data_IF_934900276047
#
_entry.id   IF_934900276047
#
_cell.length_a   1.000
_cell.length_b   1.000
_cell.length_c   1.000
_cell.angle_alpha   90.00
_cell.angle_beta   90.00
_cell.angle_gamma   90.00
#
_symmetry.space_group_name_H-M   'P 1'
#
loop_
_entity.id
_entity.type
_entity.pdbx_description
1 polymer ?
#
# COMPACT_ATOMS: atom_id res chain seq x y z
N UNK A 1 0.12 1.76 -22.82
CA UNK A 1 1.49 1.35 -22.40
C UNK A 1 1.61 1.66 -21.12
N UNK A 2 1.86 1.23 -19.98
CA UNK A 2 1.77 2.05 -18.70
C UNK A 2 3.45 2.96 -18.81
N UNK A 3 3.24 3.96 -17.76
CA UNK A 3 4.19 5.02 -17.56
C UNK A 3 4.93 4.90 -15.91
N UNK A 4 5.56 4.98 -16.36
CA UNK A 4 6.12 5.35 -14.28
C UNK A 4 5.93 6.59 -14.29
N UNK A 5 5.07 6.85 -12.73
CA UNK A 5 4.37 8.07 -12.29
C UNK A 5 6.04 8.48 -11.22
N UNK A 6 6.46 9.61 -11.77
CA UNK A 6 8.00 9.69 -10.54
C UNK A 6 7.05 10.55 -9.50
N UNK A 7 7.66 10.17 -7.97
CA UNK A 7 6.92 10.95 -7.31
C UNK A 7 7.99 12.48 -6.70
N UNK A 8 7.72 13.26 -5.77
CA UNK A 8 8.41 14.11 -5.81
C UNK A 8 8.77 14.05 -3.79
N UNK A 9 9.55 15.07 -3.69
CA UNK A 9 10.35 14.67 -2.16
C UNK A 9 9.16 14.56 -0.86
N UNK A 10 8.30 15.24 -1.53
CA UNK A 10 7.26 15.89 -0.37
C UNK A 10 5.85 15.05 -0.41
N UNK A 11 6.34 13.44 -1.18
CA UNK A 11 4.90 12.67 -1.79
C UNK A 11 5.17 12.00 -0.58
N UNK A 12 3.97 11.75 0.57
CA UNK A 12 4.13 10.99 1.65
C UNK A 12 2.90 10.22 1.92
N UNK A 13 3.11 8.76 1.30
CA UNK A 13 2.35 7.51 0.84
C UNK A 13 1.61 6.68 2.51
N UNK A 14 0.70 7.05 3.12
CA UNK A 14 0.48 6.05 3.88
C UNK A 14 -0.80 5.32 4.05
N UNK A 15 -1.20 3.88 4.17
CA UNK A 15 -2.12 3.15 4.44
C UNK A 15 -2.23 2.62 5.76
N UNK A 16 -3.25 1.74 5.94
CA UNK A 16 -3.37 1.36 6.96
C UNK A 16 -4.06 0.18 7.09
N UNK A 17 -3.86 -1.16 7.25
CA UNK A 17 -5.00 -2.28 6.74
C UNK A 17 -4.97 -2.84 8.30
N UNK A 18 -5.56 -3.64 7.98
CA UNK A 18 -6.36 -5.18 9.16
C UNK A 18 -5.14 -6.09 9.16
N UNK A 19 -5.43 -7.13 10.26
CA UNK A 19 -4.57 -8.01 10.20
C UNK A 19 -4.66 -9.01 8.71
N UNK A 20 -5.72 -9.12 8.28
CA UNK A 20 -6.07 -10.09 6.50
C UNK A 20 -5.48 -9.25 5.52
N UNK A 21 -4.85 -7.64 5.81
CA UNK A 21 -4.32 -7.17 4.61
C UNK A 21 -5.29 -6.37 3.54
N UNK A 22 -7.02 -6.08 4.86
CA UNK A 22 -7.65 -5.15 4.54
C UNK A 22 -7.77 -3.57 4.22
N UNK A 23 -7.75 -2.82 3.45
CA UNK A 23 -7.17 -1.38 3.25
C UNK A 23 -8.43 -0.33 4.51
N UNK A 24 -7.56 -0.10 5.65
CA UNK A 24 -8.65 0.69 6.61
C UNK A 24 -8.33 2.19 6.03
N UNK A 25 -7.47 2.62 5.93
CA UNK A 25 -6.75 4.02 5.91
C UNK A 25 -5.94 4.09 4.47
N UNK A 26 -5.98 5.07 3.77
CA UNK A 26 -5.22 5.86 2.59
C UNK A 26 -5.25 7.43 3.01
N UNK A 27 -3.84 7.80 3.25
CA UNK A 27 -3.83 9.71 2.48
C UNK A 27 -4.24 10.06 1.04
N UNK A 28 -4.40 11.35 1.92
CA UNK A 28 -4.58 12.10 0.51
C UNK A 28 -3.85 11.85 -1.36
N UNK A 29 -2.36 11.68 -0.13
CA UNK A 29 -0.93 11.15 -1.45
C UNK A 29 -1.33 10.13 -1.99
N UNK A 30 -1.67 9.13 -1.29
CA UNK A 30 -1.81 7.70 -1.58
C UNK A 30 -2.96 7.43 -2.53
N UNK A 31 -4.01 8.38 -2.35
CA UNK A 31 -5.24 8.22 -2.84
C UNK A 31 -5.06 8.90 -4.86
N UNK A 32 -4.47 10.26 -4.89
CA UNK A 32 -4.15 10.47 -5.81
C UNK A 32 -2.96 9.94 -6.55
N UNK A 33 -2.08 9.35 -5.67
CA UNK A 33 -1.04 8.78 -6.66
C UNK A 33 -1.51 7.16 -7.53
N UNK A 34 -2.04 7.03 -6.53
CA UNK A 34 -2.97 5.60 -6.88
C UNK A 34 -4.48 6.05 -8.10
N UNK A 35 -4.50 6.78 -7.85
CA UNK A 35 -5.85 6.97 -8.94
C UNK A 35 -7.10 6.70 -8.45
N UNK A 36 -7.23 6.36 -7.21
CA UNK A 36 -8.13 5.76 -6.60
C UNK A 36 -8.73 6.56 -5.63
N UNK A 37 -10.18 7.04 -5.46
CA UNK A 37 -10.85 7.36 -4.52
C UNK A 37 -10.59 6.70 -2.89
N UNK A 38 -11.10 7.51 -1.92
CA UNK A 38 -10.78 6.81 -0.87
C UNK A 38 -11.80 5.70 -0.73
N UNK A 39 -12.85 5.96 -1.04
CA UNK A 39 -13.99 5.01 -0.96
C UNK A 39 -14.04 3.36 -1.85
N UNK A 40 -13.05 4.05 -2.94
CA UNK A 40 -12.67 2.58 -3.54
C UNK A 40 -11.77 1.91 -2.75
N UNK A 41 -10.53 2.17 -2.26
CA UNK A 41 -9.36 1.39 -1.67
C UNK A 41 -9.89 1.00 -0.07
N UNK A 42 -10.87 1.52 0.34
CA UNK A 42 -11.46 1.32 1.98
C UNK A 42 -11.94 -0.41 1.67
N UNK A 43 -11.56 -1.33 2.27
CA UNK A 43 -12.45 -2.76 2.24
C UNK A 43 -11.90 -3.83 1.54
N UNK A 44 -10.71 -2.92 0.34
CA UNK A 44 -10.30 -3.84 -0.64
C UNK A 44 -8.94 -4.32 -0.21
N UNK A 45 -8.53 -5.09 -0.39
CA UNK A 45 -7.11 -5.86 -0.33
C UNK A 45 -6.12 -5.11 -0.87
N UNK A 46 -4.84 -4.60 0.29
CA UNK A 46 -4.04 -4.11 -0.26
C UNK A 46 -3.43 -4.58 -1.44
N UNK A 47 -3.35 -5.55 -2.15
CA UNK A 47 -3.08 -6.23 -3.53
C UNK A 47 -3.59 -5.78 -4.34
N UNK A 48 -4.79 -4.73 -4.49
CA UNK A 48 -5.25 -3.72 -5.54
C UNK A 48 -4.46 -2.94 -6.32
N UNK A 49 -3.04 -2.53 -5.71
CA UNK A 49 -2.02 -1.50 -6.21
C UNK A 49 -0.65 -2.24 -5.95
N UNK A 50 -1.01 -3.61 -5.84
CA UNK A 50 -0.10 -3.99 -6.30
C UNK A 50 0.93 -4.34 -7.95
N UNK A 51 2.08 -4.02 -8.16
CA UNK A 51 2.68 -4.35 -9.38
C UNK A 51 2.65 -5.57 -9.39
N UNK A 52 2.49 -6.36 -10.43
CA UNK A 52 2.57 -7.87 -11.15
C UNK A 52 4.10 -8.04 -11.01
N UNK A 53 4.92 -7.09 -11.14
CA UNK A 53 6.52 -7.46 -11.59
C UNK A 53 6.84 -7.77 -9.62
N UNK A 54 6.20 -7.22 -8.67
CA UNK A 54 7.01 -7.20 -7.76
C UNK A 54 6.57 -8.95 -7.01
N UNK A 55 7.71 -9.39 -6.39
CA UNK A 55 8.22 -11.07 -5.94
C UNK A 55 7.12 -10.51 -4.92
N UNK A 56 6.85 -12.03 -4.70
CA UNK A 56 5.57 -12.62 -4.12
C UNK A 56 6.03 -12.04 -2.73
N UNK A 57 7.42 -12.48 -2.25
CA UNK A 57 8.47 -12.57 -1.43
C UNK A 57 8.14 -11.64 -0.31
N UNK A 58 7.91 -10.57 -0.99
CA UNK A 58 8.05 -9.11 -0.60
C UNK A 58 7.02 -8.87 0.27
N UNK A 59 6.06 -9.07 -0.28
CA UNK A 59 4.46 -8.93 0.30
C UNK A 59 4.26 -10.42 1.07
N UNK A 60 4.80 -11.43 1.17
CA UNK A 60 4.49 -12.34 2.30
C UNK A 60 5.58 -11.66 3.67
N UNK A 61 6.59 -11.16 3.01
CA UNK A 61 7.65 -10.43 4.60
C UNK A 61 6.28 -8.93 5.07
N UNK A 62 6.12 -8.32 4.16
CA UNK A 62 4.98 -7.82 4.66
C UNK A 62 4.04 -7.97 5.35
N UNK A 63 2.99 -9.03 4.80
CA UNK A 63 2.12 -9.21 6.08
C UNK A 63 2.68 -10.12 7.20
N UNK A 64 3.69 -10.61 7.24
CA UNK A 64 3.82 -11.02 8.13
C UNK A 64 4.18 -10.45 9.35
N UNK A 65 4.77 -8.98 8.85
CA UNK A 65 5.67 -7.97 9.92
C UNK A 65 4.49 -7.85 10.35
N UNK A 66 3.05 -7.37 9.53
CA UNK A 66 2.20 -6.47 10.10
C UNK A 66 1.35 -7.09 11.36
N UNK A 67 0.95 -8.80 10.68
CA UNK A 67 0.51 -9.67 11.14
C UNK A 67 1.04 -9.81 12.97
N UNK A 68 2.40 -9.36 12.89
CA UNK A 68 3.26 -9.52 14.43
C UNK A 68 2.78 -8.22 14.90
N UNK A 69 2.10 -7.03 14.61
CA UNK A 69 1.71 -5.66 15.13
C UNK A 69 2.99 -5.20 15.15
N UNK A 70 3.68 -5.13 13.80
CA UNK A 70 4.93 -4.57 13.88
C UNK A 70 4.91 -3.79 12.12
N UNK A 71 5.52 -2.75 12.35
CA UNK A 71 5.27 -1.86 11.29
C UNK A 71 6.35 -1.88 10.60
N UNK A 72 5.79 -2.33 8.81
CA UNK A 72 6.24 -2.61 7.68
C UNK A 72 7.01 -1.30 6.80
N UNK A 73 8.13 -1.43 6.42
CA UNK A 73 8.40 -0.43 5.65
C UNK A 73 10.03 -1.23 4.81
N UNK A 74 9.22 -0.83 3.44
CA UNK A 74 10.31 -1.12 2.20
C UNK A 74 10.25 -0.37 1.30
N UNK A 75 10.84 -0.54 -0.07
CA UNK A 75 10.55 -0.25 -1.42
C UNK A 75 9.55 -0.98 -2.11
N UNK A 76 8.48 -0.43 -2.48
CA UNK A 76 7.71 -1.47 -3.47
C UNK A 76 7.23 -0.91 -4.58
N UNK A 77 6.71 -1.56 -5.59
CA UNK A 77 6.51 -1.46 -7.07
C UNK A 77 4.83 -1.07 -7.29
N UNK A 78 4.04 -0.22 -7.22
CA UNK A 78 2.82 0.00 -7.42
C UNK A 78 2.20 0.58 -8.68
N UNK A 79 1.09 -0.45 -8.80
CA UNK A 79 0.01 0.31 -10.02
C UNK A 79 -1.18 0.61 -9.70
N UNK A 80 -0.91 2.12 -10.35
CA UNK A 80 -2.41 2.53 -10.40
C UNK A 80 -3.41 2.30 -11.09
N UNK A 81 -4.92 3.13 -11.13
CA UNK A 81 -6.08 2.25 -11.10
C UNK A 81 -5.94 2.10 -13.12
N UNK A 82 -5.04 3.56 -13.86
CA UNK A 82 -5.23 3.31 -14.93
C UNK A 82 -3.93 2.38 -15.92
N UNK A 83 -3.38 2.14 -14.41
CA UNK A 83 -2.04 0.89 -15.21
C UNK A 83 -0.50 1.65 -15.15
N UNK A 84 -0.69 2.69 -14.85
CA UNK A 84 0.87 3.44 -14.56
C UNK A 84 1.08 2.74 -13.15
N UNK A 85 2.78 2.62 -13.33
CA UNK A 85 3.79 2.34 -12.13
C UNK A 85 4.39 2.96 -10.90
N UNK A 86 4.60 3.24 -9.97
CA UNK A 86 5.50 3.95 -9.61
C UNK A 86 6.08 3.31 -8.20
N UNK A 87 7.47 3.74 -7.85
CA UNK A 87 8.10 3.29 -7.01
C UNK A 87 8.13 4.16 -5.43
N UNK A 88 7.86 3.62 -4.42
CA UNK A 88 7.59 4.57 -3.35
C UNK A 88 8.84 3.44 -2.21
N UNK A 89 8.82 4.24 -1.70
CA UNK A 89 9.11 3.23 0.47
C UNK A 89 7.93 3.72 0.82
N UNK A 90 7.36 2.62 1.27
CA UNK A 90 6.17 2.50 1.71
C UNK A 90 6.37 1.85 3.34
N UNK A 91 5.65 2.54 4.04
CA UNK A 91 5.28 2.49 5.93
C UNK A 91 3.67 1.92 5.74
N UNK A 92 3.67 0.59 6.28
CA UNK A 92 2.32 0.08 6.53
C UNK A 92 2.28 -0.49 7.85
N UNK A 93 1.06 0.01 8.10
CA UNK A 93 1.00 0.14 9.94
C UNK A 93 0.01 -0.84 9.97
N UNK A 94 0.24 -1.58 10.63
CA UNK A 94 -0.78 -2.47 11.23
C UNK A 94 -2.27 -2.24 12.11
N UNK A 95 -3.36 -3.04 11.93
CA UNK A 95 -4.03 -2.74 12.78
C UNK A 95 -3.68 -2.96 14.30
N UNK A 96 -3.91 -2.05 15.50
CA UNK A 96 -3.50 -2.76 16.56
C UNK A 96 -4.70 -2.75 17.34
N UNK A 97 -5.80 -4.12 17.61
CA UNK A 97 -6.77 -4.47 18.58
C UNK A 97 -6.59 -4.31 19.76
N UNK A 98 -7.98 -3.47 20.60
CA UNK A 98 -7.57 -3.42 21.97
C UNK A 98 -7.91 -4.38 22.82
N UNK A 99 -8.02 -5.41 22.22
CA UNK A 99 -8.24 -6.84 22.57
C UNK A 99 -6.69 -7.24 23.29
N UNK A 100 -7.33 -7.86 24.74
CA UNK A 100 -5.71 -8.40 25.32
C UNK A 100 -6.50 -9.43 25.97
#
# INVERSE_FOLDING_TARGET
>A
MSKEIVLNDYTFLVSETDEKGIILFANDDFCKIAGYDIDELIGQPHNIIRHKDMPKVAFKDLWETVKKGNIWTGYVKNRAKNGDFYWVYATVFPTVTSEN
#
